data_IF_574613793561
#
_entry.id   IF_574613793561
#
_cell.length_a   1.000
_cell.length_b   1.000
_cell.length_c   1.000
_cell.angle_alpha   90.00
_cell.angle_beta   90.00
_cell.angle_gamma   90.00
#
_symmetry.space_group_name_H-M   'P 1'
#
loop_
_entity.id
_entity.type
_entity.pdbx_description
1 polymer ?
#
# COMPACT_ATOMS: atom_id res chain seq x y z
N UNK A 1 -12.60 -8.17 -7.12
CA UNK A 1 -11.43 -7.67 -7.13
C UNK A 1 -11.14 -6.81 -6.04
N UNK A 2 -10.10 -6.67 -5.52
CA UNK A 2 -10.00 -5.53 -4.65
C UNK A 2 -9.70 -4.54 -5.28
N UNK A 3 -8.15 -4.64 -5.79
CA UNK A 3 -7.75 -3.16 -6.30
C UNK A 3 -7.89 -3.19 -7.79
N UNK A 4 -8.51 -2.00 -7.94
CA UNK A 4 -8.13 -2.09 -9.50
C UNK A 4 -7.23 -1.92 -10.62
N UNK A 5 -6.06 -1.70 -9.49
CA UNK A 5 -4.89 -1.26 -9.40
C UNK A 5 -3.63 -2.78 -9.10
N UNK A 6 -4.63 -3.67 -9.31
CA UNK A 6 -4.04 -5.16 -9.05
C UNK A 6 -2.19 -5.11 -9.90
N UNK A 7 -2.55 -5.03 -10.84
CA UNK A 7 -1.28 -5.17 -12.13
C UNK A 7 -0.20 -3.82 -12.05
N UNK A 8 -0.80 -2.64 -11.09
CA UNK A 8 0.36 -2.21 -11.03
C UNK A 8 1.18 -2.18 -9.59
N UNK A 9 0.56 -2.71 -9.00
CA UNK A 9 0.66 -3.76 -7.93
C UNK A 9 2.33 -4.71 -7.72
N UNK A 10 1.81 -5.36 -9.19
CA UNK A 10 2.22 -6.37 -9.43
C UNK A 10 3.81 -5.57 -9.84
N UNK A 11 3.49 -4.69 -10.45
CA UNK A 11 4.36 -4.05 -11.89
C UNK A 11 5.15 -3.83 -11.18
N UNK A 12 5.08 -2.58 -9.74
CA UNK A 12 5.87 -2.03 -8.89
C UNK A 12 7.16 -3.54 -7.75
N UNK A 13 5.92 -4.38 -7.35
CA UNK A 13 7.13 -5.37 -6.83
C UNK A 13 7.91 -5.98 -8.04
N UNK A 14 7.95 -6.02 -9.22
CA UNK A 14 8.69 -6.71 -10.37
C UNK A 14 10.23 -5.75 -10.07
N UNK A 15 9.49 -4.39 -10.35
CA UNK A 15 10.28 -3.21 -10.71
C UNK A 15 11.68 -3.63 -9.49
N UNK A 16 11.54 -3.97 -8.17
CA UNK A 16 11.75 -3.91 -6.86
C UNK A 16 12.92 -4.93 -7.01
N UNK A 17 12.18 -6.20 -7.32
CA UNK A 17 12.87 -7.33 -7.08
C UNK A 17 13.34 -8.07 -8.51
N UNK A 18 13.66 -7.30 -9.49
CA UNK A 18 14.24 -7.41 -10.44
C UNK A 18 14.20 -9.35 -10.67
N UNK A 19 14.62 -9.83 -11.78
CA UNK A 19 15.28 -11.45 -11.76
C UNK A 19 14.85 -12.36 -11.08
N UNK A 20 13.80 -11.91 -10.06
CA UNK A 20 13.63 -12.77 -8.57
C UNK A 20 12.69 -13.94 -9.11
N UNK A 21 12.52 -15.16 -8.40
CA UNK A 21 11.73 -16.26 -8.00
C UNK A 21 10.19 -15.58 -8.31
N UNK A 22 9.55 -15.97 -9.49
CA UNK A 22 8.49 -15.24 -10.01
C UNK A 22 7.31 -15.99 -8.69
N UNK A 23 7.71 -16.94 -7.98
CA UNK A 23 6.74 -17.52 -7.00
C UNK A 23 6.83 -16.45 -5.75
N UNK A 24 7.74 -16.20 -5.51
CA UNK A 24 7.90 -15.14 -4.43
C UNK A 24 7.70 -13.81 -4.67
N UNK A 25 7.33 -13.47 -6.12
CA UNK A 25 6.53 -12.35 -5.96
C UNK A 25 5.45 -12.89 -6.31
N UNK A 26 4.28 -13.34 -6.56
CA UNK A 26 2.81 -14.02 -6.40
C UNK A 26 2.84 -14.04 -5.14
N UNK A 27 3.89 -14.24 -4.28
CA UNK A 27 3.14 -14.78 -2.87
C UNK A 27 2.95 -13.40 -2.10
N UNK A 28 4.09 -12.79 -2.56
CA UNK A 28 3.61 -11.49 -1.92
C UNK A 28 2.95 -10.53 -2.09
N UNK A 29 2.88 -10.36 -3.70
CA UNK A 29 1.55 -9.38 -4.15
C UNK A 29 0.10 -10.21 -3.12
N UNK A 30 0.56 -11.30 -2.73
CA UNK A 30 -1.29 -11.61 -2.72
C UNK A 30 -1.28 -11.57 -0.65
N UNK A 31 -0.10 -11.33 -0.19
CA UNK A 31 0.09 -11.45 1.16
C UNK A 31 -0.07 -10.17 1.53
N UNK A 32 -0.01 -8.98 0.13
CA UNK A 32 0.33 -7.47 0.69
C UNK A 32 -1.29 -7.15 0.68
N UNK A 33 -1.93 -7.78 -0.43
CA UNK A 33 -3.56 -7.48 -0.67
C UNK A 33 -4.41 -8.01 0.55
N UNK A 34 -3.96 -9.32 0.92
CA UNK A 34 -4.41 -9.56 2.35
C UNK A 34 -4.60 -8.23 3.25
N UNK A 35 -3.20 -8.20 3.54
CA UNK A 35 -3.05 -7.46 4.69
C UNK A 35 -4.17 -6.18 4.55
N UNK A 36 -3.80 -5.55 3.12
CA UNK A 36 -4.33 -4.65 2.69
C UNK A 36 -5.94 -4.35 3.55
N UNK A 37 -6.39 -5.74 3.00
CA UNK A 37 -8.09 -6.05 3.01
C UNK A 37 -8.11 -5.91 4.63
N UNK A 38 -7.55 -5.95 5.50
CA UNK A 38 -7.67 -6.47 7.03
C UNK A 38 -7.61 -4.72 7.75
N UNK A 39 -7.14 -4.05 7.16
CA UNK A 39 -7.05 -2.90 7.44
C UNK A 39 -8.46 -2.04 7.98
N UNK A 40 -8.87 -1.51 8.35
CA UNK A 40 -9.87 -0.07 9.10
C UNK A 40 -10.06 0.66 8.14
N UNK A 41 -11.33 0.63 7.82
CA UNK A 41 -11.94 0.97 6.14
C UNK A 41 -11.36 2.08 6.25
N UNK A 42 -11.70 3.20 7.29
CA UNK A 42 -10.52 4.71 6.86
C UNK A 42 -9.11 4.50 6.76
N UNK A 43 -8.27 3.81 7.37
CA UNK A 43 -6.93 3.93 6.71
C UNK A 43 -6.72 2.99 5.54
N UNK A 44 -7.88 1.71 5.56
CA UNK A 44 -7.29 1.36 3.50
C UNK A 44 -7.83 2.08 2.59
N UNK A 45 -8.85 3.25 2.82
CA UNK A 45 -9.05 3.96 2.15
C UNK A 45 -8.17 5.15 1.16
N UNK A 46 -7.26 5.50 2.24
CA UNK A 46 -6.37 6.73 2.19
C UNK A 46 -5.72 5.90 1.30
N UNK A 47 -5.13 5.25 2.07
CA UNK A 47 -3.75 4.18 1.67
C UNK A 47 -3.57 4.01 0.04
N UNK A 48 -5.16 3.15 -0.19
CA UNK A 48 -5.21 2.66 -1.66
C UNK A 48 -5.24 4.08 -2.38
N UNK A 49 -5.84 4.69 -2.14
CA UNK A 49 -6.20 6.15 -3.23
C UNK A 49 -4.66 6.83 -3.42
N UNK A 50 -3.85 6.60 -2.05
CA UNK A 50 -2.40 7.02 -2.13
C UNK A 50 -1.48 6.25 -3.02
N UNK A 51 -1.14 5.37 -2.42
CA UNK A 51 -0.43 4.14 -3.07
C UNK A 51 -1.05 3.73 -4.46
N UNK A 52 -2.04 3.63 -4.32
CA UNK A 52 -2.55 2.64 -6.11
C UNK A 52 -3.01 3.79 -6.79
N UNK A 53 -4.07 4.87 -6.61
CA UNK A 53 -4.69 6.02 -7.15
C UNK A 53 -3.48 7.29 -7.66
N UNK A 54 -2.24 6.65 -6.82
CA UNK A 54 -1.40 7.94 -6.91
C UNK A 54 -2.16 9.23 -6.59
N UNK A 55 -2.62 9.28 -6.00
CA UNK A 55 -3.51 10.82 -5.46
C UNK A 55 -2.45 11.40 -4.16
N UNK A 56 -2.77 12.34 -3.79
CA UNK A 56 -1.78 13.49 -3.29
C UNK A 56 -2.39 13.53 -2.10
N UNK A 57 -1.92 14.05 -0.88
CA UNK A 57 -3.06 14.20 0.42
C UNK A 57 -4.23 14.80 0.20
N UNK A 58 -3.97 16.28 -0.05
CA UNK A 58 -4.48 17.25 -0.26
C UNK A 58 -5.92 16.64 -1.40
N UNK A 59 -5.33 15.97 -2.37
CA UNK A 59 -6.89 15.47 -3.35
C UNK A 59 -7.91 14.44 -2.37
N UNK A 60 -7.10 13.39 -1.82
CA UNK A 60 -7.26 12.39 -0.78
C UNK A 60 -8.78 13.02 0.20
N UNK A 61 -7.85 14.18 0.70
CA UNK A 61 -8.79 15.02 2.09
C UNK A 61 -10.06 15.77 1.08
N UNK A 62 -9.69 16.05 0.38
CA UNK A 62 -11.09 16.77 -0.08
C UNK A 62 -12.22 16.02 -0.45
N UNK A 63 -11.70 14.29 -1.40
CA UNK A 63 -12.50 13.88 -1.87
C UNK A 63 -13.55 12.95 -0.28
N UNK A 64 -12.46 13.17 0.26
CA UNK A 64 -13.24 12.18 1.94
C UNK A 64 -13.83 13.22 2.81
N UNK A 65 -13.41 14.55 2.52
CA UNK A 65 -14.19 15.86 3.14
C UNK A 65 -13.59 15.60 4.63
N UNK A 66 -12.09 15.37 4.64
CA UNK A 66 -11.26 15.35 5.76
C UNK A 66 -9.86 16.50 5.71
N UNK A 67 -9.22 16.74 6.61
CA UNK A 67 -8.04 17.52 6.40
C UNK A 67 -6.97 16.54 5.99
N UNK A 68 -5.75 17.42 5.02
CA UNK A 68 -4.27 16.56 4.83
C UNK A 68 -3.85 15.80 5.85
N UNK A 69 -3.88 16.47 6.78
CA UNK A 69 -3.50 16.08 8.31
C UNK A 69 -4.02 14.45 8.31
N UNK A 70 -5.49 14.83 8.41
CA UNK A 70 -6.00 13.55 8.56
C UNK A 70 -5.66 12.79 8.21
N UNK A 71 -5.56 12.85 6.71
CA UNK A 71 -4.71 11.71 6.02
C UNK A 71 -3.62 11.21 6.15
N UNK A 72 -2.81 12.58 6.26
CA UNK A 72 -1.52 11.85 6.80
C UNK A 72 -1.51 10.59 7.76
N UNK A 73 -2.43 10.85 8.91
CA UNK A 73 -2.12 9.98 10.46
C UNK A 73 -2.89 8.87 9.52
N UNK A 74 -3.77 9.09 8.59
CA UNK A 74 -4.93 7.63 8.19
C UNK A 74 -4.07 7.05 7.61
N UNK A 75 -2.71 7.10 7.20
CA UNK A 75 -2.18 6.52 5.87
C UNK A 75 -0.65 5.73 6.75
N UNK A 76 -0.24 6.84 7.91
CA UNK A 76 0.55 6.12 8.48
C UNK A 76 0.21 5.29 9.77
N UNK A 77 -0.86 5.02 10.10
CA UNK A 77 -1.73 3.80 10.82
C UNK A 77 -1.27 2.65 9.86
N UNK A 78 -2.34 3.08 8.49
CA UNK A 78 -2.00 2.06 8.16
C UNK A 78 -0.46 1.17 7.74
N UNK A 79 0.75 2.42 7.33
CA UNK A 79 1.47 1.64 7.36
C UNK A 79 2.31 1.33 8.66
N UNK A 80 1.57 1.40 9.90
CA UNK A 80 2.35 0.80 11.05
C UNK A 80 1.40 -0.48 10.75
N UNK A 81 0.35 -0.48 10.70
CA UNK A 81 -0.41 -2.10 11.00
C UNK A 81 -0.28 -2.87 9.85
N UNK A 82 0.48 -2.50 8.38
CA UNK A 82 1.24 -3.27 7.01
C UNK A 82 2.38 -3.79 7.88
N UNK A 83 3.36 -3.51 8.37
CA UNK A 83 4.91 -3.33 8.75
C UNK A 83 4.54 -4.83 9.31
N UNK A 84 3.42 -4.73 10.43
CA UNK A 84 3.20 -5.59 11.49
C UNK A 84 2.94 -7.09 11.05
N UNK A 85 1.93 -6.64 9.64
CA UNK A 85 1.78 -8.09 9.33
C UNK A 85 2.36 -8.74 8.74
N UNK A 86 3.25 -7.61 7.61
CA UNK A 86 4.06 -7.89 6.83
C UNK A 86 5.87 -8.03 7.26
N UNK A 87 5.59 -8.02 8.55
CA UNK A 87 7.49 -8.55 8.85
C UNK A 87 8.61 -9.21 8.57
N UNK A 88 7.91 -10.44 7.69
CA UNK A 88 8.79 -11.20 7.32
C UNK A 88 9.07 -11.30 6.17
N UNK A 89 8.27 -10.34 4.93
CA UNK A 89 8.24 -9.72 4.22
C UNK A 89 9.23 -8.37 3.62
N UNK A 90 9.66 -7.91 4.96
CA UNK A 90 9.82 -5.94 4.72
C UNK A 90 11.16 -5.81 4.05
N UNK A 91 12.01 -6.55 3.76
CA UNK A 91 13.37 -6.49 2.70
C UNK A 91 12.87 -6.18 1.31
N UNK A 92 11.78 -7.16 0.96
CA UNK A 92 11.08 -6.48 -0.29
C UNK A 92 10.40 -5.64 0.00
N UNK A 93 9.90 -5.19 0.71
CA UNK A 93 8.48 -3.94 0.95
C UNK A 93 8.86 -2.87 1.25
N UNK A 94 10.48 -2.82 1.87
CA UNK A 94 10.60 -1.35 2.19
C UNK A 94 10.29 0.10 1.51
N UNK A 95 11.40 -0.46 0.00
CA UNK A 95 10.78 0.77 -0.99
C UNK A 95 9.60 1.10 -1.25
N UNK A 96 8.29 -0.23 -1.13
CA UNK A 96 7.13 0.19 -1.26
C UNK A 96 6.81 1.30 -0.01
N UNK A 97 6.73 0.70 1.29
CA UNK A 97 6.31 1.03 2.40
C UNK A 97 6.95 2.62 2.88
N UNK A 98 8.59 2.80 2.62
CA UNK A 98 8.59 4.50 2.82
C UNK A 98 8.92 5.42 1.50
N UNK A 99 8.24 4.63 0.45
CA UNK A 99 7.86 5.47 -0.27
C UNK A 99 7.21 6.61 -0.35
N UNK A 100 6.93 8.20 -0.22
CA UNK A 100 5.84 8.59 0.47
C UNK A 100 5.61 9.79 -0.60
N UNK A 101 4.60 10.88 -0.43
CA UNK A 101 4.24 11.82 -0.94
C UNK A 101 5.35 12.48 -1.82
#
# INVERSE_FOLDING_TARGET
MLFRSENYFYEEMQSLIDDTNFYLIEELTIRIQEAVETLPESYKEAFVMHRFKNMSYKEIAEILGVSPKTIDYRIQQALKQLRIELKDYLPFLLPLLIKHV
#
